data_IF_848759436379
#
_entry.id   IF_848759436379
#
_cell.length_a   1.000
_cell.length_b   1.000
_cell.length_c   1.000
_cell.angle_alpha   90.00
_cell.angle_beta   90.00
_cell.angle_gamma   90.00
#
_symmetry.space_group_name_H-M   'P 1'
#
loop_
_entity.id
_entity.type
_entity.pdbx_description
1 polymer ?
#
# COMPACT_ATOMS: atom_id res chain seq x y z
N UNK A 1 6.53 5.25 -15.10
CA UNK A 1 5.53 5.04 -14.42
C UNK A 1 6.07 3.70 -13.02
N UNK A 2 6.42 2.97 -13.73
CA UNK A 2 6.76 1.65 -13.11
C UNK A 2 7.75 2.23 -12.07
N UNK A 3 8.66 2.56 -12.02
CA UNK A 3 10.02 2.82 -11.16
C UNK A 3 9.28 4.46 -10.69
N UNK A 4 8.15 5.01 -10.16
CA UNK A 4 7.87 6.02 -9.24
C UNK A 4 7.21 4.65 -8.67
N UNK A 5 6.02 3.94 -9.46
CA UNK A 5 5.39 2.98 -8.13
C UNK A 5 6.61 2.39 -7.16
N UNK A 6 7.64 2.06 -8.18
CA UNK A 6 8.69 0.92 -7.11
C UNK A 6 9.31 2.00 -6.03
N UNK A 7 9.34 3.39 -6.23
CA UNK A 7 9.65 4.65 -5.28
C UNK A 7 8.85 4.39 -4.18
N UNK A 8 7.74 4.24 -4.99
CA UNK A 8 6.44 4.96 -3.37
C UNK A 8 6.63 3.24 -2.51
N UNK A 9 6.53 2.02 -3.20
CA UNK A 9 7.00 0.92 -2.42
C UNK A 9 7.97 0.92 -1.15
N UNK A 10 9.27 1.38 -1.68
CA UNK A 10 10.44 1.96 -1.43
C UNK A 10 10.20 2.65 0.21
N UNK A 11 9.35 3.60 -0.28
CA UNK A 11 9.12 4.02 0.88
C UNK A 11 9.05 3.20 2.37
N UNK A 12 8.05 2.18 1.87
CA UNK A 12 7.79 1.94 3.15
C UNK A 12 9.07 0.53 3.77
N UNK A 13 10.02 -0.12 2.60
CA UNK A 13 11.22 -0.94 2.77
C UNK A 13 12.10 -0.22 3.32
N UNK A 14 12.22 1.49 2.96
CA UNK A 14 13.25 2.32 3.85
C UNK A 14 12.69 2.73 5.38
N UNK A 15 11.24 2.72 5.43
CA UNK A 15 10.82 3.31 6.92
C UNK A 15 11.02 1.81 8.08
N UNK A 16 11.01 0.66 7.18
CA UNK A 16 11.04 -0.85 7.86
C UNK A 16 12.30 -1.04 8.01
N UNK A 17 13.15 -0.25 7.68
CA UNK A 17 14.53 -0.55 8.17
C UNK A 17 14.87 -1.77 6.95
N UNK A 18 14.24 -2.51 5.72
CA UNK A 18 14.36 -3.52 5.11
C UNK A 18 13.96 -4.60 5.83
N UNK A 19 13.05 -4.86 6.70
CA UNK A 19 12.09 -5.73 7.33
C UNK A 19 11.06 -6.52 6.59
N UNK A 20 10.43 -5.21 5.51
CA UNK A 20 9.32 -5.26 4.90
C UNK A 20 10.34 -5.13 3.72
N UNK A 21 9.40 -6.21 2.46
CA UNK A 21 10.72 -5.54 1.05
C UNK A 21 9.57 -6.68 -0.17
N UNK A 22 9.98 -6.50 -0.91
CA UNK A 22 9.75 -6.88 -1.94
C UNK A 22 10.12 -7.79 -2.96
N UNK A 23 9.84 -8.58 -4.06
CA UNK A 23 10.65 -8.94 -5.50
C UNK A 23 9.48 -9.12 -6.37
N UNK A 24 9.62 -8.62 -7.89
CA UNK A 24 9.12 -8.56 -8.43
C UNK A 24 9.02 -9.59 -9.36
N UNK A 25 7.73 -9.70 -9.66
CA UNK A 25 7.03 -11.57 -10.29
C UNK A 25 7.35 -11.14 -11.84
N UNK A 26 7.48 -11.98 -12.52
CA UNK A 26 8.08 -12.04 -13.91
C UNK A 26 6.26 -12.27 -14.55
N UNK A 27 5.06 -12.37 -13.69
CA UNK A 27 3.98 -12.43 -14.34
C UNK A 27 2.95 -11.63 -13.82
N UNK A 28 2.17 -11.08 -13.57
CA UNK A 28 0.72 -10.56 -12.94
C UNK A 28 0.17 -12.05 -11.95
N UNK A 29 -0.08 -13.01 -12.87
CA UNK A 29 -0.81 -14.40 -11.85
C UNK A 29 0.23 -15.01 -11.14
N UNK A 30 1.36 -14.48 -10.89
CA UNK A 30 2.56 -14.83 -9.84
C UNK A 30 2.97 -13.63 -8.48
N UNK A 31 1.83 -12.72 -8.88
CA UNK A 31 2.28 -11.24 -8.16
C UNK A 31 1.24 -11.55 -6.88
N UNK A 32 1.58 -11.20 -5.84
CA UNK A 32 0.99 -10.99 -4.38
C UNK A 32 0.00 -9.61 -4.63
N UNK A 33 0.66 -8.30 -5.19
CA UNK A 33 0.61 -7.16 -5.45
C UNK A 33 0.74 -7.19 -6.92
N UNK A 34 -0.57 -6.80 -7.62
CA UNK A 34 -0.78 -6.21 -8.88
C UNK A 34 -1.21 -4.74 -8.73
N UNK A 35 -0.16 -3.92 -10.21
CA UNK A 35 -0.63 -2.42 -10.54
C UNK A 35 -0.85 -2.07 -11.44
N UNK A 36 -2.16 -1.54 -11.75
CA UNK A 36 -2.25 -0.82 -13.11
C UNK A 36 -2.51 0.88 -12.88
N UNK A 37 -2.17 1.13 -14.35
CA UNK A 37 -2.38 2.85 -14.32
C UNK A 37 -3.59 3.10 -14.80
N UNK A 38 -4.36 4.34 -14.13
CA UNK A 38 -5.69 4.52 -14.65
C UNK A 38 -5.27 6.32 -15.41
N UNK A 39 -5.16 6.16 -16.78
CA UNK A 39 -5.14 7.61 -17.20
C UNK A 39 -6.26 8.51 -16.92
N UNK A 40 -7.54 8.07 -16.87
CA UNK A 40 -8.74 8.44 -16.58
C UNK A 40 -9.12 9.08 -15.23
N UNK A 41 -8.25 9.00 -14.25
CA UNK A 41 -8.26 9.56 -12.96
C UNK A 41 -6.57 10.24 -12.26
N UNK A 42 -7.16 10.54 -11.21
CA UNK A 42 -6.14 11.01 -10.11
C UNK A 42 -5.47 10.25 -9.00
N UNK A 43 -7.13 9.79 -8.67
CA UNK A 43 -7.29 8.94 -7.51
C UNK A 43 -6.44 7.55 -7.72
N UNK A 44 -6.37 7.00 -6.21
CA UNK A 44 -6.07 5.74 -6.13
C UNK A 44 -6.92 4.48 -5.67
N UNK A 45 -6.92 3.62 -6.12
CA UNK A 45 -7.68 2.59 -5.92
C UNK A 45 -7.04 1.04 -4.84
N UNK A 46 -7.40 0.74 -3.95
CA UNK A 46 -6.47 -0.53 -3.84
C UNK A 46 -7.78 -1.81 -3.33
N UNK A 47 -7.78 -2.75 -4.58
CA UNK A 47 -8.63 -3.81 -4.03
C UNK A 47 -8.00 -5.01 -3.04
N UNK A 48 -8.34 -5.41 -1.54
CA UNK A 48 -7.46 -6.54 -1.03
C UNK A 48 -8.57 -8.12 -0.98
N UNK A 49 -8.02 -8.89 -1.22
CA UNK A 49 -8.70 -10.27 -1.01
C UNK A 49 -8.13 -11.08 0.11
N UNK A 50 -8.62 -10.82 1.28
CA UNK A 50 -8.50 -11.67 2.76
C UNK A 50 -9.08 -13.09 3.32
N UNK A 51 -8.45 -14.19 3.88
CA UNK A 51 -9.00 -15.31 4.38
C UNK A 51 -8.38 -15.45 6.00
N UNK A 52 -9.09 -15.42 6.69
CA UNK A 52 -8.72 -15.50 8.29
C UNK A 52 -7.31 -14.77 9.03
N UNK A 53 -7.34 -13.07 8.09
CA UNK A 53 -6.53 -12.25 8.67
C UNK A 53 -4.94 -12.90 7.65
N UNK A 54 -5.43 -13.36 6.90
CA UNK A 54 -4.30 -13.09 6.28
C UNK A 54 -4.46 -12.52 4.52
N UNK A 55 -3.66 -11.64 3.93
CA UNK A 55 -3.79 -11.00 2.67
C UNK A 55 -3.09 -12.43 1.60
N UNK A 56 -4.13 -12.58 0.32
CA UNK A 56 -4.23 -13.38 -0.71
C UNK A 56 -3.44 -13.28 -1.80
N UNK A 57 -4.36 -11.69 -2.01
CA UNK A 57 -3.70 -10.78 -2.89
C UNK A 57 -4.08 -9.15 -2.88
N UNK A 58 -3.50 -8.52 -3.53
CA UNK A 58 -3.92 -7.73 -3.58
C UNK A 58 -4.00 -6.87 -5.55
N UNK A 59 -5.01 -6.08 -5.23
CA UNK A 59 -4.93 -4.84 -6.88
C UNK A 59 -4.68 -3.51 -6.14
N UNK A 60 -4.09 -2.97 -7.34
CA UNK A 60 -3.72 -1.55 -6.98
C UNK A 60 -3.95 -0.44 -8.57
N UNK A 61 -4.61 0.59 -7.72
CA UNK A 61 -4.73 1.44 -9.36
C UNK A 61 -4.57 2.56 -9.11
N UNK A 62 -3.01 3.04 -9.62
CA UNK A 62 -2.82 4.15 -9.40
C UNK A 62 -3.47 5.39 -10.17
N UNK A 63 -4.48 6.35 -10.32
CA UNK A 63 -4.48 7.24 -11.55
C UNK A 63 -3.24 7.95 -11.93
N UNK A 64 -2.72 8.38 -12.86
CA UNK A 64 -2.11 8.91 -13.77
C UNK A 64 -2.62 10.26 -14.80
N UNK A 65 -3.60 10.77 -14.34
CA UNK A 65 -4.34 12.16 -15.13
C UNK A 65 -3.55 13.04 -14.36
N UNK A 66 -2.44 14.10 -15.22
CA UNK A 66 -2.35 15.36 -14.45
C UNK A 66 -1.02 14.77 -13.12
N UNK A 67 -1.07 13.94 -13.31
CA UNK A 67 -0.18 13.83 -11.84
C UNK A 67 1.37 14.27 -12.27
N UNK A 68 1.89 15.08 -11.24
CA UNK A 68 3.68 14.71 -11.40
C UNK A 68 4.45 13.72 -10.86
N UNK A 69 5.68 13.72 -11.39
CA UNK A 69 6.55 11.99 -11.19
C UNK A 69 6.10 11.95 -9.19
N UNK A 70 6.37 13.16 -8.80
CA UNK A 70 6.27 13.19 -7.18
C UNK A 70 4.92 12.80 -6.78
N UNK A 71 3.53 13.33 -7.24
CA UNK A 71 2.55 12.58 -6.79
C UNK A 71 1.87 11.65 -7.02
N UNK A 72 2.40 11.16 -8.02
CA UNK A 72 2.51 9.48 -8.80
C UNK A 72 2.67 8.51 -7.94
N UNK A 73 4.25 9.02 -7.49
CA UNK A 73 5.28 8.32 -6.20
C UNK A 73 4.39 8.05 -5.03
N UNK A 74 3.77 9.17 -4.59
CA UNK A 74 2.65 9.60 -3.15
C UNK A 74 1.29 8.79 -3.22
N UNK A 75 0.68 8.76 -4.13
CA UNK A 75 -0.37 8.02 -4.45
C UNK A 75 0.01 6.32 -4.61
N UNK A 76 1.08 5.83 -5.47
CA UNK A 76 1.35 4.70 -5.36
C UNK A 76 2.23 4.44 -4.02
N UNK A 77 2.58 4.98 -2.78
CA UNK A 77 3.25 4.81 -1.16
C UNK A 77 1.71 4.50 -0.77
N UNK A 78 1.01 5.40 -1.06
CA UNK A 78 -0.14 5.69 -0.26
C UNK A 78 -1.19 3.90 -0.42
N UNK A 79 -1.53 3.85 -1.66
CA UNK A 79 -2.09 2.44 -2.17
C UNK A 79 -1.23 1.48 -1.85
N UNK A 80 -0.11 1.45 -1.29
CA UNK A 80 0.66 0.03 -1.36
C UNK A 80 1.02 0.25 0.31
N UNK A 81 0.20 0.99 1.27
CA UNK A 81 -0.27 1.34 2.79
C UNK A 81 -1.14 0.23 3.15
N UNK A 82 -2.17 0.48 2.04
CA UNK A 82 -3.61 -0.21 1.74
C UNK A 82 -3.03 -1.81 1.24
N UNK A 83 -2.03 -2.42 0.20
CA UNK A 83 -2.14 -3.48 0.00
C UNK A 83 -1.00 -4.29 1.48
N UNK A 84 -0.64 -3.49 1.89
CA UNK A 84 -0.20 -4.24 3.39
C UNK A 84 -0.73 -4.36 4.39
N UNK A 85 -2.21 -4.09 4.38
CA UNK A 85 -3.28 -4.08 4.86
C UNK A 85 -3.46 -3.13 5.74
N UNK A 86 -3.03 -2.11 5.92
CA UNK A 86 -4.08 -0.95 6.69
C UNK A 86 -5.13 -0.54 6.15
N UNK A 87 -6.59 -0.94 6.36
CA UNK A 87 -7.59 -1.04 6.13
C UNK A 87 -8.29 -0.01 6.68
N UNK A 88 -8.13 1.29 6.00
CA UNK A 88 -8.57 2.95 6.65
C UNK A 88 -7.69 3.77 6.29
N UNK A 89 -8.42 5.13 6.52
CA UNK A 89 -7.30 6.34 6.12
C UNK A 89 -6.65 7.12 7.52
N UNK A 90 -5.91 7.20 7.77
CA UNK A 90 -5.67 8.43 9.06
C UNK A 90 -6.43 9.51 8.86
N UNK A 91 -6.85 10.01 10.14
CA UNK A 91 -7.21 11.41 10.38
C UNK A 91 -6.60 12.92 10.39
N UNK A 92 -5.23 12.16 10.35
CA UNK A 92 -4.05 13.37 10.18
C UNK A 92 -3.35 13.28 8.40
N UNK A 93 -3.78 14.81 8.54
CA UNK A 93 -3.39 14.81 6.77
C UNK A 93 -1.83 14.95 6.57
N UNK A 94 -1.20 14.86 7.68
CA UNK A 94 0.49 15.17 7.23
C UNK A 94 0.58 13.37 7.46
N UNK A 95 -0.07 12.48 7.82
CA UNK A 95 0.36 11.22 7.66
C UNK A 95 -0.07 10.60 5.87
N UNK A 96 1.18 9.67 5.56
CA UNK A 96 0.93 9.33 3.95
C UNK A 96 -0.98 8.31 4.13
N UNK A 97 -1.13 7.84 4.86
CA UNK A 97 -2.29 7.12 5.18
C UNK A 97 -3.64 8.31 5.01
N UNK A 98 -3.29 9.38 5.18
CA UNK A 98 -4.37 10.19 5.13
C UNK A 98 -5.30 10.24 3.70
N UNK A 99 -6.63 10.36 4.08
CA UNK A 99 -7.33 10.13 2.23
C UNK A 99 -7.64 11.40 1.34
N UNK A 100 -6.73 12.12 1.62
CA UNK A 100 -6.27 13.04 0.66
C UNK A 100 -5.24 13.55 0.64
N UNK A 101 -4.21 13.49 -0.31
CA UNK A 101 -2.69 14.26 -0.37
C UNK A 101 -2.71 15.30 -1.37
N UNK A 102 -1.37 16.59 -1.07
CA UNK A 102 -1.54 18.05 -0.79
C UNK A 102 -0.52 17.71 -2.24
N UNK A 103 -1.48 17.71 -3.67
CA UNK A 103 -0.23 17.87 -4.74
C UNK A 103 0.91 18.58 -4.70
N UNK A 104 1.74 18.47 -5.07
CA UNK A 104 3.20 19.28 -5.07
C UNK A 104 4.13 18.86 -3.63
N UNK A 105 3.37 18.23 -3.16
CA UNK A 105 3.96 17.82 -1.64
C UNK A 105 4.70 16.52 -1.03
N UNK A 106 5.97 16.72 -0.25
CA UNK A 106 6.26 15.34 0.04
C UNK A 106 5.25 14.33 0.86
N UNK A 107 5.26 12.86 0.74
CA UNK A 107 4.46 12.45 1.53
C UNK A 107 5.26 11.00 2.41
N UNK A 108 6.12 11.28 2.89
CA UNK A 108 7.12 10.06 3.61
C UNK A 108 5.88 9.00 4.70
N UNK A 109 6.77 8.08 4.58
CA UNK A 109 5.70 6.89 5.18
C UNK A 109 5.76 7.66 7.07
N UNK A 110 4.97 7.79 7.84
CA UNK A 110 4.89 8.86 8.53
C UNK A 110 5.32 7.37 9.78
N UNK A 111 5.44 8.09 11.21
CA UNK A 111 5.84 6.92 12.27
C UNK A 111 4.70 6.57 12.75
N UNK A 112 3.60 7.23 12.38
CA UNK A 112 1.95 6.49 12.79
C UNK A 112 1.93 5.48 11.61
N UNK A 113 2.03 5.59 10.43
CA UNK A 113 1.70 4.71 9.62
C UNK A 113 2.43 3.60 9.49
N UNK A 114 3.87 3.74 10.33
CA UNK A 114 4.32 2.65 10.13
C UNK A 114 4.87 1.83 11.95
N UNK A 115 3.58 2.33 12.47
CA UNK A 115 3.43 1.76 14.05
C UNK A 115 2.26 0.60 13.50
N UNK A 116 1.25 1.24 12.53
CA UNK A 116 0.12 0.37 12.01
C UNK A 116 0.83 -0.83 11.35
N UNK A 117 1.63 -0.94 10.31
CA UNK A 117 2.23 -1.61 9.84
C UNK A 117 2.70 -2.85 10.37
N UNK A 118 3.60 -2.19 11.74
CA UNK A 118 4.23 -2.97 12.68
C UNK A 118 3.39 -3.79 13.55
N UNK A 119 1.99 -3.49 14.26
CA UNK A 119 0.83 -4.12 15.13
C UNK A 119 0.67 -5.14 13.68
N UNK A 120 0.09 -4.69 12.57
CA UNK A 120 -0.46 -6.08 11.62
C UNK A 120 0.69 -6.75 11.40
N UNK A 121 1.83 -6.74 11.20
CA UNK A 121 2.87 -7.60 11.29
C UNK A 121 3.75 -8.20 12.54
N UNK A 122 2.87 -7.82 13.44
CA UNK A 122 4.08 -7.91 14.54
C UNK A 122 5.01 -9.21 14.90
N UNK A 123 4.78 -9.78 14.21
CA UNK A 123 5.79 -11.03 13.68
C UNK A 123 7.47 -10.89 13.53
N UNK A 124 6.96 -10.26 12.21
CA UNK A 124 7.84 -9.59 11.27
C UNK A 124 8.83 -8.48 12.16
N UNK A 125 8.31 -7.36 12.99
CA UNK A 125 8.70 -6.20 14.29
C UNK A 125 9.18 -7.57 15.46
N UNK A 126 8.53 -8.03 15.62
CA UNK A 126 8.98 -8.89 17.26
C UNK A 126 9.59 -10.27 16.82
N UNK A 127 10.00 -10.91 17.99
CA UNK A 127 10.48 -11.91 18.29
C UNK A 127 9.44 -12.90 18.97
N UNK A 128 9.22 -13.93 17.41
CA UNK A 128 8.63 -15.41 18.07
C UNK A 128 7.16 -15.48 17.41
N UNK A 129 6.85 -16.27 16.23
CA UNK A 129 5.96 -17.38 16.06
C UNK A 129 4.81 -17.26 14.59
N UNK A 130 5.05 -18.47 14.43
CA UNK A 130 4.97 -18.86 12.89
C UNK A 130 2.84 -18.70 12.49
N UNK A 131 2.74 -18.25 11.61
CA UNK A 131 1.09 -17.71 11.26
C UNK A 131 0.13 -19.78 11.72
N UNK A 132 -0.87 -18.93 11.94
CA UNK A 132 -1.81 -19.98 11.92
C UNK A 132 -2.46 -20.29 10.67
N UNK A 133 -2.62 -21.64 10.33
CA UNK A 133 -3.39 -21.74 8.58
C UNK A 133 -3.94 -20.91 8.63
N UNK A 134 -4.33 -20.25 7.02
CA UNK A 134 -5.10 -19.18 6.23
C UNK A 134 -6.54 -20.10 6.84
N UNK A 135 -7.49 -20.17 7.97
CA UNK A 135 -8.62 -20.53 7.72
C UNK A 135 -9.89 -19.31 8.39
N UNK A 136 -10.91 -19.66 7.28
CA UNK A 136 -11.52 -18.65 7.24
C UNK A 136 -12.73 -18.22 5.60
N UNK A 137 -13.79 -17.48 5.72
CA UNK A 137 -14.46 -17.26 4.16
C UNK A 137 -13.08 -16.30 3.73
N UNK A 138 -13.20 -16.12 2.16
CA UNK A 138 -12.55 -15.42 1.58
C UNK A 138 -13.63 -14.14 2.04
N UNK A 139 -12.92 -12.60 2.09
CA UNK A 139 -13.11 -11.42 1.78
C UNK A 139 -12.62 -10.41 0.98
N UNK A 140 -13.41 -9.47 0.13
CA UNK A 140 -12.60 -8.81 -0.54
C UNK A 140 -13.28 -7.11 0.02
N UNK A 141 -12.55 -6.54 -0.20
CA UNK A 141 -12.02 -5.06 0.43
C UNK A 141 -11.58 -3.79 -0.82
N UNK A 142 -12.59 -3.06 -0.81
CA UNK A 142 -12.17 -2.06 -1.94
C UNK A 142 -11.84 -0.54 -1.23
N UNK A 143 -11.13 0.08 -1.24
CA UNK A 143 -10.65 1.42 -0.01
C UNK A 143 -10.16 2.49 -1.44
N UNK A 144 -10.68 3.21 -1.77
CA UNK A 144 -10.92 4.82 -2.77
C UNK A 144 -9.92 5.91 -1.79
N UNK A 145 -9.30 6.41 -2.68
CA UNK A 145 -8.45 7.78 -2.08
C UNK A 145 -8.71 8.46 -3.40
N UNK A 146 -8.53 9.82 -2.57
CA UNK A 146 -9.21 10.92 -3.59
C UNK A 146 -8.27 12.01 -3.60
N UNK A 147 -7.88 12.24 -4.63
CA UNK A 147 -6.79 13.74 -4.90
C UNK A 147 -7.33 15.07 -4.97
N UNK A 148 -7.12 15.45 -3.98
CA UNK A 148 -7.78 17.31 -4.01
C UNK A 148 -6.24 18.02 -5.04
#
# INVERSE_FOLDING_TARGET
RQELALAGFNQWVAAAGGRLNYTLAGSAGDADITVRFDPATRNGLTEIRFSGGVILSAAVEVGVKDQTPGDLQCVAAHEYGHALGINGHSDDEADLMAAVHLIGSACPVTTRDLNTIKTAYCRLFGRVARPAARQGPSQTVRIRCDGE
#
